data_IF_254530018751
#
_entry.id   IF_254530018751
#
_cell.length_a   1.000
_cell.length_b   1.000
_cell.length_c   1.000
_cell.angle_alpha   90.00
_cell.angle_beta   90.00
_cell.angle_gamma   90.00
#
_symmetry.space_group_name_H-M   'P 1'
#
loop_
_entity.id
_entity.type
_entity.pdbx_description
1 polymer ?
#
# COMPACT_ATOMS: atom_id res chain seq x y z
N UNK A 1 40.15 39.12 -62.26
CA UNK A 1 39.11 38.85 -60.96
C UNK A 1 38.83 37.24 -61.41
N UNK A 2 39.40 36.46 -60.90
CA UNK A 2 38.62 35.18 -60.98
C UNK A 2 37.82 34.46 -59.98
N UNK A 3 36.37 34.16 -60.16
CA UNK A 3 35.85 34.15 -58.58
C UNK A 3 35.91 32.32 -59.61
N UNK A 4 36.65 31.80 -58.06
CA UNK A 4 36.67 30.08 -57.97
C UNK A 4 35.18 30.36 -57.33
N UNK A 5 34.40 29.53 -58.21
CA UNK A 5 32.41 28.73 -58.04
C UNK A 5 33.08 27.39 -57.41
N UNK A 6 33.06 27.15 -55.92
CA UNK A 6 33.09 26.23 -54.99
C UNK A 6 31.72 25.57 -55.40
N UNK A 7 32.56 24.42 -55.86
CA UNK A 7 31.62 23.32 -56.68
C UNK A 7 30.94 22.47 -55.36
N UNK A 8 29.55 22.08 -55.49
CA UNK A 8 28.27 21.66 -54.68
C UNK A 8 28.85 20.18 -54.29
N UNK A 9 29.63 19.53 -55.24
CA UNK A 9 30.14 18.45 -54.63
C UNK A 9 30.97 18.05 -53.61
N UNK A 10 31.70 18.77 -53.35
CA UNK A 10 32.47 18.61 -52.02
C UNK A 10 32.48 19.06 -50.61
N UNK A 11 30.90 19.94 -50.70
CA UNK A 11 29.94 20.17 -49.66
C UNK A 11 29.41 18.92 -49.40
N UNK A 12 28.61 18.31 -50.27
CA UNK A 12 27.35 17.39 -50.10
C UNK A 12 28.51 15.55 -49.60
N UNK A 13 29.73 15.59 -50.18
CA UNK A 13 30.99 14.89 -49.35
C UNK A 13 31.20 14.71 -48.15
N UNK A 14 31.31 15.97 -47.86
CA UNK A 14 31.62 16.55 -46.27
C UNK A 14 29.95 16.21 -45.32
N UNK A 15 29.15 16.48 -45.74
CA UNK A 15 27.54 15.84 -45.02
C UNK A 15 27.44 14.76 -44.94
N UNK A 16 27.52 14.22 -45.99
CA UNK A 16 27.25 12.50 -45.85
C UNK A 16 28.80 11.54 -45.33
N UNK A 17 30.13 12.10 -45.50
CA UNK A 17 30.50 12.01 -44.00
C UNK A 17 30.50 11.78 -42.47
N UNK A 18 29.44 13.08 -42.63
CA UNK A 18 29.16 13.19 -41.16
C UNK A 18 28.28 12.94 -40.92
N UNK A 19 27.46 12.46 -41.38
CA UNK A 19 26.14 11.60 -41.37
C UNK A 19 26.52 10.30 -40.96
N UNK A 20 27.20 9.49 -41.76
CA UNK A 20 27.90 8.09 -41.60
C UNK A 20 28.83 7.78 -40.18
N UNK A 21 29.58 9.43 -39.81
CA UNK A 21 30.14 9.04 -37.89
C UNK A 21 28.98 9.34 -37.39
N UNK A 22 28.18 9.99 -37.38
CA UNK A 22 27.05 9.85 -36.60
C UNK A 22 26.41 8.79 -36.37
N UNK A 23 25.66 8.51 -37.32
CA UNK A 23 25.42 7.26 -37.40
C UNK A 23 26.25 6.11 -36.65
N UNK A 24 27.43 5.32 -36.76
CA UNK A 24 28.30 5.03 -36.49
C UNK A 24 28.10 5.34 -35.13
N UNK A 25 28.70 6.44 -34.35
CA UNK A 25 28.31 6.93 -33.02
C UNK A 25 27.48 6.21 -32.33
N UNK A 26 25.91 6.56 -33.08
CA UNK A 26 24.94 6.34 -32.76
C UNK A 26 24.58 4.71 -32.02
N UNK A 27 25.21 3.85 -33.43
CA UNK A 27 25.37 2.45 -33.28
C UNK A 27 25.85 2.02 -32.04
N UNK A 28 27.11 2.50 -31.97
CA UNK A 28 28.24 2.38 -30.91
C UNK A 28 27.39 2.53 -29.51
N UNK A 29 26.46 3.49 -29.19
CA UNK A 29 25.91 4.21 -28.42
C UNK A 29 24.79 2.84 -27.68
N UNK A 30 23.92 2.55 -29.17
CA UNK A 30 23.03 1.49 -28.56
C UNK A 30 23.35 0.01 -28.14
N UNK A 31 24.83 0.04 -28.79
CA UNK A 31 25.51 -1.37 -28.70
C UNK A 31 25.73 -1.40 -27.07
N UNK A 32 26.13 -0.42 -26.54
CA UNK A 32 26.94 -0.21 -25.47
C UNK A 32 25.78 -0.33 -24.23
N UNK A 33 24.82 0.54 -24.52
CA UNK A 33 23.50 0.09 -24.44
C UNK A 33 22.82 -1.16 -23.88
N UNK A 34 22.46 -1.99 -24.94
CA UNK A 34 22.28 -3.09 -25.28
C UNK A 34 23.01 -3.93 -24.31
N UNK A 35 24.88 -3.65 -24.33
CA UNK A 35 25.23 -4.61 -23.25
C UNK A 35 25.10 -4.20 -21.78
N UNK A 36 25.30 -3.11 -21.82
CA UNK A 36 24.61 -2.63 -20.39
C UNK A 36 23.22 -3.37 -19.55
N UNK A 37 22.20 -3.24 -20.52
CA UNK A 37 21.38 -3.50 -19.81
C UNK A 37 21.10 -5.68 -19.71
N UNK A 38 21.93 -5.81 -20.49
CA UNK A 38 22.15 -7.50 -20.37
C UNK A 38 23.52 -7.91 -19.17
N UNK A 39 24.34 -7.35 -19.20
CA UNK A 39 25.18 -7.49 -18.31
C UNK A 39 24.15 -7.13 -16.64
N UNK A 40 23.63 -6.11 -16.69
CA UNK A 40 22.55 -5.95 -15.30
C UNK A 40 21.31 -6.55 -15.40
N UNK A 41 21.04 -7.56 -16.38
CA UNK A 41 19.88 -8.29 -16.28
C UNK A 41 20.63 -9.67 -15.70
N UNK A 42 21.77 -10.00 -16.15
CA UNK A 42 22.51 -11.24 -15.91
C UNK A 42 22.73 -11.00 -14.29
N UNK A 43 23.31 -9.66 -14.05
CA UNK A 43 23.30 -9.70 -12.51
C UNK A 43 22.41 -9.69 -11.34
N UNK A 44 21.16 -9.26 -12.09
CA UNK A 44 19.83 -9.02 -11.62
C UNK A 44 19.54 -10.96 -11.32
N UNK A 45 19.54 -11.45 -12.48
CA UNK A 45 19.20 -13.27 -12.39
C UNK A 45 20.30 -14.04 -11.84
N UNK A 46 21.30 -13.61 -11.24
CA UNK A 46 22.26 -14.05 -10.27
C UNK A 46 21.73 -14.14 -9.16
N UNK A 47 21.33 -12.76 -8.74
CA UNK A 47 20.73 -12.28 -7.49
C UNK A 47 19.77 -12.89 -7.00
N UNK A 48 18.78 -13.37 -7.96
CA UNK A 48 17.43 -13.68 -7.69
C UNK A 48 17.57 -14.92 -7.77
N UNK A 49 18.85 -15.59 -8.44
CA UNK A 49 18.70 -17.31 -8.62
C UNK A 49 18.91 -17.66 -6.93
N UNK A 50 19.15 -17.33 -5.79
CA UNK A 50 19.28 -17.60 -4.04
C UNK A 50 17.97 -17.59 -3.89
N UNK A 51 17.07 -17.50 -4.36
CA UNK A 51 15.52 -17.48 -3.51
C UNK A 51 14.80 -18.47 -4.96
N UNK A 52 13.85 -18.85 -4.21
CA UNK A 52 13.10 -19.88 -5.52
C UNK A 52 11.84 -18.99 -6.08
N UNK A 53 11.94 -19.90 -6.98
CA UNK A 53 11.29 -19.12 -8.15
C UNK A 53 10.47 -19.91 -9.14
N UNK A 54 8.99 -19.27 -9.47
CA UNK A 54 8.23 -20.31 -10.20
C UNK A 54 8.84 -20.23 -11.53
N UNK A 55 8.31 -21.36 -12.60
CA UNK A 55 9.38 -21.49 -14.08
C UNK A 55 8.84 -19.88 -14.81
N UNK A 56 9.78 -19.56 -15.44
CA UNK A 56 9.91 -17.98 -16.04
C UNK A 56 9.53 -17.93 -17.66
N UNK A 57 9.47 -17.66 -18.19
CA UNK A 57 9.33 -17.77 -19.62
C UNK A 57 10.32 -16.54 -20.25
N UNK A 58 11.02 -16.97 -21.24
CA UNK A 58 12.58 -16.23 -21.42
C UNK A 58 12.81 -14.91 -22.22
N UNK A 59 11.41 -14.90 -22.20
CA UNK A 59 11.32 -13.16 -22.73
C UNK A 59 10.69 -12.46 -21.83
N UNK A 60 9.16 -13.14 -21.59
CA UNK A 60 8.38 -12.07 -20.70
C UNK A 60 8.63 -12.30 -18.74
N UNK A 61 9.38 -13.27 -18.76
CA UNK A 61 9.50 -13.56 -16.99
C UNK A 61 8.06 -14.41 -16.79
N UNK A 62 7.89 -14.03 -15.56
CA UNK A 62 6.70 -13.84 -15.08
C UNK A 62 4.71 -13.00 -15.19
N UNK A 63 5.27 -12.21 -16.15
CA UNK A 63 4.41 -11.38 -16.48
C UNK A 63 3.24 -11.98 -17.09
N UNK A 64 2.93 -13.21 -17.68
CA UNK A 64 1.66 -13.92 -18.14
C UNK A 64 1.37 -14.02 -17.33
N UNK A 65 1.66 -14.56 -15.93
CA UNK A 65 0.89 -14.86 -14.83
C UNK A 65 -0.10 -14.29 -14.38
N UNK A 66 0.25 -12.65 -14.52
CA UNK A 66 -0.87 -11.88 -14.06
C UNK A 66 -2.02 -11.26 -14.90
N UNK A 67 -2.02 -12.27 -15.82
CA UNK A 67 -2.78 -12.17 -16.82
C UNK A 67 -4.32 -13.39 -16.82
N UNK A 68 -3.40 -14.42 -16.50
CA UNK A 68 -4.73 -15.49 -16.51
C UNK A 68 -5.67 -15.83 -15.28
N UNK A 69 -5.78 -15.22 -14.38
CA UNK A 69 -6.44 -15.89 -12.87
C UNK A 69 -6.23 -14.90 -11.90
N UNK A 70 -7.17 -15.18 -10.99
CA UNK A 70 -7.18 -13.82 -9.52
C UNK A 70 -5.69 -14.23 -9.17
N UNK A 71 -4.97 -12.72 -9.04
CA UNK A 71 -4.12 -12.80 -7.91
C UNK A 71 -4.06 -13.88 -6.75
N UNK A 72 -4.91 -13.91 -6.31
CA UNK A 72 -5.16 -14.31 -4.72
C UNK A 72 -4.79 -15.54 -4.59
N UNK A 73 -6.03 -16.55 -5.64
CA UNK A 73 -5.39 -17.60 -5.63
C UNK A 73 -3.80 -18.13 -5.86
N UNK A 74 -3.85 -17.93 -6.87
CA UNK A 74 -2.03 -17.73 -7.36
C UNK A 74 -1.03 -17.50 -6.41
N UNK A 75 -1.42 -16.27 -5.77
CA UNK A 75 -0.34 -16.15 -4.18
C UNK A 75 -0.56 -17.37 -3.36
N UNK A 76 -1.14 -17.49 -3.01
CA UNK A 76 -1.88 -18.87 -1.65
C UNK A 76 -0.93 -20.09 -2.29
N UNK A 77 -1.08 -20.68 -3.14
CA UNK A 77 -0.22 -21.48 -4.31
C UNK A 77 1.20 -21.15 -4.12
N UNK A 78 1.59 -20.12 -3.91
CA UNK A 78 3.05 -19.59 -4.18
C UNK A 78 3.30 -19.55 -2.50
N UNK A 79 2.80 -19.51 -1.69
CA UNK A 79 3.00 -19.14 -0.47
C UNK A 79 3.49 -20.74 0.31
N UNK A 80 2.48 -21.29 -0.05
CA UNK A 80 2.29 -23.04 -0.20
C UNK A 80 3.92 -23.63 -0.32
N UNK A 81 4.01 -23.43 -1.75
CA UNK A 81 4.95 -23.70 -2.71
C UNK A 81 6.86 -23.31 -1.94
N UNK A 82 5.98 -22.00 -1.56
CA UNK A 82 7.76 -20.89 -1.35
C UNK A 82 7.70 -20.49 -0.07
N UNK A 83 7.04 -20.88 1.14
CA UNK A 83 6.85 -20.05 2.40
C UNK A 83 7.84 -19.17 2.89
N UNK A 84 9.32 -19.18 2.35
CA UNK A 84 9.86 -17.84 3.13
C UNK A 84 9.70 -16.80 2.17
N UNK A 85 9.61 -16.97 0.89
CA UNK A 85 10.35 -15.87 -0.01
C UNK A 85 9.97 -16.27 -1.59
N UNK A 86 9.75 -15.59 -2.10
CA UNK A 86 9.61 -16.16 -4.07
C UNK A 86 9.96 -14.81 -4.83
N UNK A 87 11.14 -15.34 -5.45
CA UNK A 87 11.63 -14.28 -6.68
C UNK A 87 11.15 -14.58 -7.89
N UNK A 88 10.83 -13.55 -8.36
CA UNK A 88 9.83 -13.05 -10.06
C UNK A 88 10.41 -12.22 -10.45
N UNK A 89 11.48 -12.14 -11.86
CA UNK A 89 11.81 -11.46 -12.95
C UNK A 89 10.35 -11.07 -14.33
N UNK A 90 9.94 -10.00 -13.91
CA UNK A 90 8.89 -9.51 -14.41
C UNK A 90 9.04 -9.02 -16.21
N UNK A 91 9.88 -8.18 -16.40
CA UNK A 91 10.31 -8.48 -17.54
C UNK A 91 11.76 -7.36 -17.34
N UNK A 92 12.92 -7.45 -18.44
CA UNK A 92 13.85 -6.50 -18.73
C UNK A 92 14.70 -6.86 -17.66
N UNK A 93 14.68 -5.43 -16.91
CA UNK A 93 15.47 -5.16 -15.94
C UNK A 93 14.90 -5.04 -14.17
N UNK A 94 13.27 -5.26 -14.41
CA UNK A 94 12.58 -5.61 -13.02
C UNK A 94 12.41 -6.73 -12.64
N UNK A 95 12.46 -6.94 -11.10
CA UNK A 95 12.92 -7.86 -10.49
C UNK A 95 12.39 -7.81 -9.24
N UNK A 96 11.28 -8.66 -8.79
CA UNK A 96 10.26 -8.33 -7.57
C UNK A 96 10.86 -9.88 -6.53
N UNK A 97 11.10 -9.38 -5.29
CA UNK A 97 10.97 -10.40 -4.25
C UNK A 97 9.64 -10.59 -3.43
N UNK A 98 9.12 -11.26 -3.38
CA UNK A 98 8.04 -11.46 -2.67
C UNK A 98 8.39 -12.01 -1.20
N UNK A 99 8.19 -11.19 -0.20
CA UNK A 99 8.26 -12.19 1.32
C UNK A 99 6.76 -12.38 2.21
N UNK A 100 7.03 -13.41 2.41
CA UNK A 100 6.04 -14.13 3.35
C UNK A 100 6.26 -14.83 4.52
N UNK A 101 7.64 -14.83 5.06
CA UNK A 101 8.56 -15.13 6.22
C UNK A 101 8.51 -14.21 7.04
N UNK A 102 8.06 -14.25 8.88
CA UNK A 102 8.18 -13.34 9.38
C UNK A 102 9.34 -12.57 9.82
N UNK A 103 10.57 -14.12 9.77
CA UNK A 103 11.69 -12.96 10.39
C UNK A 103 12.49 -12.74 9.11
N UNK A 104 12.07 -12.58 8.02
CA UNK A 104 11.98 -11.93 6.78
C UNK A 104 11.77 -10.26 6.89
N UNK A 105 10.11 -10.53 6.88
CA UNK A 105 9.76 -9.38 7.42
C UNK A 105 9.77 -8.15 8.94
N UNK A 106 10.41 -8.78 9.49
CA UNK A 106 11.13 -8.12 10.48
C UNK A 106 12.09 -7.38 10.09
N UNK A 107 13.64 -8.54 9.47
CA UNK A 107 14.72 -7.60 8.86
C UNK A 107 14.07 -6.84 7.89
N UNK A 108 13.22 -6.79 6.62
CA UNK A 108 13.20 -5.47 6.12
C UNK A 108 12.52 -4.60 6.63
N UNK A 109 11.25 -4.37 7.36
CA UNK A 109 10.31 -3.43 8.41
C UNK A 109 11.00 -2.59 9.37
N UNK A 110 12.19 -3.44 9.25
CA UNK A 110 13.46 -2.88 10.41
C UNK A 110 14.32 -1.87 9.79
N UNK A 111 14.20 -1.56 8.57
CA UNK A 111 14.82 -0.41 8.06
C UNK A 111 13.84 0.61 7.08
N UNK A 112 14.42 1.59 7.23
CA UNK A 112 13.84 2.70 6.34
C UNK A 112 14.14 2.53 4.67
N UNK A 113 13.87 1.88 4.05
CA UNK A 113 14.32 1.33 2.53
C UNK A 113 12.65 2.23 1.93
N UNK A 114 13.12 3.05 0.96
CA UNK A 114 11.91 3.67 -0.25
C UNK A 114 10.87 3.47 -0.61
N UNK A 115 9.79 3.60 -0.40
CA UNK A 115 8.43 3.47 -1.35
C UNK A 115 9.13 2.94 -3.02
N UNK A 116 8.82 2.08 -3.55
CA UNK A 116 9.17 2.20 -4.95
C UNK A 116 7.80 3.10 -5.71
N UNK A 117 8.82 3.73 -6.38
CA UNK A 117 8.17 4.94 -7.01
C UNK A 117 7.83 5.16 -8.33
N UNK A 118 8.09 3.90 -8.78
CA UNK A 118 7.58 3.63 -10.15
C UNK A 118 6.49 2.79 -10.02
N UNK A 119 5.62 2.14 -9.11
CA UNK A 119 4.39 1.71 -8.28
C UNK A 119 3.64 3.03 -7.60
N UNK A 120 4.19 3.63 -6.85
CA UNK A 120 3.40 4.77 -6.38
C UNK A 120 3.26 5.82 -7.19
N UNK A 121 4.04 6.17 -8.17
CA UNK A 121 3.92 7.32 -8.89
C UNK A 121 2.43 7.35 -9.59
N UNK A 122 1.59 6.19 -9.95
CA UNK A 122 0.49 6.48 -10.53
C UNK A 122 -0.68 7.10 -9.27
N UNK A 123 -0.59 6.18 -8.37
CA UNK A 123 -1.36 6.87 -6.90
C UNK A 123 -1.42 8.22 -7.02
N UNK A 124 -0.43 9.23 -7.60
CA UNK A 124 -0.41 10.72 -7.63
C UNK A 124 -1.43 11.80 -8.26
N UNK A 125 -2.01 11.17 -9.36
CA UNK A 125 -3.07 12.00 -9.59
C UNK A 125 -4.43 11.62 -9.49
N UNK A 126 -4.56 10.43 -8.48
CA UNK A 126 -5.58 10.20 -8.01
C UNK A 126 -5.72 10.71 -6.53
N UNK A 127 -4.91 10.48 -5.35
CA UNK A 127 -4.97 10.81 -4.02
C UNK A 127 -3.87 11.63 -3.81
N UNK A 128 -3.35 12.35 -5.02
CA UNK A 128 -2.40 13.80 -4.62
C UNK A 128 -0.95 13.06 -3.43
N UNK A 129 -0.06 14.61 -3.06
CA UNK A 129 1.16 14.06 -2.77
C UNK A 129 1.00 14.11 -1.21
N UNK A 130 0.13 13.42 -0.39
CA UNK A 130 0.14 13.35 0.92
C UNK A 130 0.90 12.19 1.43
N UNK A 131 1.03 11.90 2.57
CA UNK A 131 1.62 10.95 4.04
C UNK A 131 2.37 9.31 2.86
N UNK A 132 1.33 9.28 2.33
CA UNK A 132 1.18 7.85 1.58
C UNK A 132 2.57 8.02 0.58
N UNK A 133 3.00 8.98 -0.43
CA UNK A 133 3.34 9.20 -1.62
C UNK A 133 4.53 10.29 -1.41
N UNK A 134 4.79 10.68 -0.51
CA UNK A 134 6.03 11.26 0.24
C UNK A 134 6.89 10.75 0.37
N UNK A 135 8.22 11.48 0.44
CA UNK A 135 9.76 10.53 0.73
C UNK A 135 10.67 11.63 1.30
N UNK A 136 12.05 11.02 1.89
CA UNK A 136 12.57 12.26 2.40
C UNK A 136 12.64 12.68 3.13
N UNK A 137 13.01 13.98 3.34
CA UNK A 137 12.77 14.48 4.73
C UNK A 137 11.51 15.21 4.22
N UNK A 138 10.84 15.69 3.51
CA UNK A 138 9.15 16.54 3.43
C UNK A 138 8.26 15.38 4.07
N UNK A 139 8.33 13.39 3.75
CA UNK A 139 7.89 12.69 4.25
C UNK A 139 7.99 12.56 5.94
N UNK A 140 9.07 13.13 6.65
CA UNK A 140 9.53 12.97 8.01
C UNK A 140 9.04 14.32 8.44
N UNK A 141 8.71 15.26 8.06
CA UNK A 141 8.29 16.38 8.09
C UNK A 141 6.73 15.92 8.74
N UNK A 142 6.09 15.47 7.44
CA UNK A 142 4.73 15.70 7.81
C UNK A 142 4.38 14.68 8.58
N UNK A 143 5.27 12.95 9.02
CA UNK A 143 5.20 12.30 9.84
C UNK A 143 5.31 12.70 10.98
N UNK A 144 5.98 13.53 11.34
CA UNK A 144 6.76 14.20 12.51
C UNK A 144 5.02 14.93 13.21
N UNK A 145 4.93 15.68 12.01
CA UNK A 145 4.07 17.00 12.40
C UNK A 145 2.47 16.29 12.34
N UNK A 146 2.34 14.96 11.71
CA UNK A 146 0.60 14.55 11.77
C UNK A 146 1.08 13.36 13.28
N UNK A 147 2.03 12.66 13.90
CA UNK A 147 1.98 12.01 15.01
C UNK A 147 1.27 12.30 16.12
N UNK A 148 1.57 13.18 17.00
CA UNK A 148 0.96 14.04 17.86
C UNK A 148 -1.02 13.71 17.58
N UNK A 149 -1.31 13.62 16.31
CA UNK A 149 -3.00 13.32 16.18
C UNK A 149 -3.25 12.36 16.51
N UNK A 150 -2.03 11.18 16.33
CA UNK A 150 -2.34 9.59 16.65
C UNK A 150 -2.03 8.89 17.75
N UNK A 151 -1.83 10.13 19.17
CA UNK A 151 -1.75 9.77 20.50
C UNK A 151 -2.73 9.05 20.81
N UNK A 152 -2.81 8.01 22.48
CA UNK A 152 -3.31 7.84 22.80
C UNK A 152 -4.52 8.68 23.49
N UNK A 153 -4.23 9.32 23.86
CA UNK A 153 -5.26 10.27 24.72
C UNK A 153 -6.17 11.04 23.54
N UNK A 154 -5.92 11.53 21.99
CA UNK A 154 -6.83 12.05 21.32
C UNK A 154 -7.31 10.86 20.45
N UNK A 155 -6.52 9.89 20.54
CA UNK A 155 -7.85 8.57 20.32
C UNK A 155 -8.75 7.61 21.04
N UNK A 156 -8.56 8.08 22.57
CA UNK A 156 -9.26 7.83 23.49
C UNK A 156 -10.99 8.33 23.28
N UNK A 157 -10.57 9.74 22.67
CA UNK A 157 -11.68 10.64 22.77
C UNK A 157 -12.65 10.34 21.73
N UNK A 158 -11.86 9.80 20.64
CA UNK A 158 -12.60 9.36 19.34
C UNK A 158 -13.79 8.22 19.69
N UNK A 159 -13.75 7.79 20.74
CA UNK A 159 -14.20 6.24 20.91
C UNK A 159 -15.46 6.88 21.56
N UNK A 160 -16.21 7.75 21.97
CA UNK A 160 -17.80 8.52 21.78
C UNK A 160 -18.15 8.70 20.70
N UNK A 161 -17.36 9.47 19.73
CA UNK A 161 -17.62 9.85 18.20
C UNK A 161 -18.10 8.40 17.40
N UNK A 162 -17.05 7.73 17.69
CA UNK A 162 -17.31 6.37 16.72
C UNK A 162 -18.56 5.67 17.58
N UNK A 163 -19.03 5.51 18.80
CA UNK A 163 -19.87 4.94 19.52
C UNK A 163 -21.38 5.53 18.98
N UNK A 164 -21.35 6.75 19.05
CA UNK A 164 -22.59 7.86 18.42
C UNK A 164 -22.85 7.46 17.23
N UNK A 165 -21.74 7.11 16.03
CA UNK A 165 -21.84 6.41 14.66
C UNK A 165 -22.35 5.34 14.53
N UNK A 166 -21.88 4.43 15.25
CA UNK A 166 -22.49 3.37 15.40
C UNK A 166 -23.72 3.56 15.96
N UNK A 167 -24.22 3.93 17.07
CA UNK A 167 -25.72 3.85 17.48
C UNK A 167 -26.52 4.67 16.39
N UNK A 168 -26.23 5.29 15.80
CA UNK A 168 -27.47 6.13 14.34
C UNK A 168 -27.12 4.79 13.31
N UNK A 169 -26.19 4.17 12.89
CA UNK A 169 -26.37 3.47 12.61
C UNK A 169 -27.72 2.08 12.60
N UNK A 170 -27.39 1.40 14.23
CA UNK A 170 -28.00 0.55 14.66
C UNK A 170 -29.37 1.14 14.79
N UNK A 171 -30.12 1.87 15.07
CA UNK A 171 -31.43 2.64 15.28
C UNK A 171 -32.07 2.61 13.64
N UNK A 172 -31.43 2.85 13.24
CA UNK A 172 -31.78 2.79 11.29
C UNK A 172 -31.93 0.96 11.48
N UNK A 173 -30.94 0.77 11.59
CA UNK A 173 -31.17 -0.79 11.52
C UNK A 173 -32.54 -1.53 12.02
N UNK A 174 -32.45 -1.58 12.92
CA UNK A 174 -34.23 -1.40 14.11
C UNK A 174 -34.88 -1.30 13.08
N UNK A 175 -34.78 -0.22 12.87
CA UNK A 175 -36.37 0.49 12.46
C UNK A 175 -37.07 -0.40 10.11
N UNK A 176 -35.35 -0.72 10.05
CA UNK A 176 -35.50 -1.37 8.42
C UNK A 176 -35.85 -2.83 8.28
N UNK A 177 -35.31 -3.59 9.68
CA UNK A 177 -35.34 -4.76 10.07
C UNK A 177 -36.55 -5.17 10.34
N UNK A 178 -37.70 -4.47 11.49
CA UNK A 178 -38.90 -4.29 11.43
C UNK A 178 -39.93 -3.64 9.79
N UNK A 179 -39.65 -3.70 8.98
CA UNK A 179 -40.66 -3.74 7.67
C UNK A 179 -40.08 -4.77 6.72
N UNK A 180 -38.59 -4.85 6.55
CA UNK A 180 -38.15 -6.25 5.37
C UNK A 180 -37.30 -7.20 6.23
N UNK A 181 -37.50 -8.23 5.67
CA UNK A 181 -36.89 -9.65 5.97
C UNK A 181 -35.01 -9.30 6.04
N UNK A 182 -34.81 -8.78 5.16
CA UNK A 182 -32.96 -8.64 4.54
C UNK A 182 -32.72 -7.22 4.67
N UNK A 183 -31.37 -6.82 5.02
CA UNK A 183 -30.95 -5.78 5.49
C UNK A 183 -29.70 -5.66 4.32
N UNK A 184 -29.38 -4.65 3.45
CA UNK A 184 -28.14 -4.39 2.61
C UNK A 184 -26.97 -3.91 4.08
N UNK A 185 -26.09 -4.89 4.36
CA UNK A 185 -25.06 -4.27 5.28
C UNK A 185 -24.21 -3.21 4.70
N UNK A 186 -23.97 -3.56 3.72
CA UNK A 186 -21.98 -2.95 3.26
C UNK A 186 -22.78 -1.62 2.75
N UNK A 187 -23.58 -0.78 2.39
CA UNK A 187 -23.92 0.84 2.10
C UNK A 187 -23.86 1.23 4.01
N UNK A 188 -24.57 0.71 4.81
CA UNK A 188 -24.97 1.04 5.86
C UNK A 188 -24.17 1.19 6.63
N UNK A 189 -22.69 0.07 6.92
CA UNK A 189 -21.19 0.09 7.56
C UNK A 189 -19.90 0.92 7.05
N UNK A 190 -20.46 1.33 5.73
CA UNK A 190 -19.61 2.56 4.48
C UNK A 190 -20.21 3.54 5.36
N UNK A 191 -21.25 4.52 5.32
CA UNK A 191 -21.77 5.24 5.92
C UNK A 191 -21.21 5.75 6.84
N UNK A 192 -21.62 4.49 8.10
CA UNK A 192 -20.98 4.93 9.25
C UNK A 192 -19.66 5.17 9.72
N UNK A 193 -18.93 4.38 9.12
CA UNK A 193 -17.30 4.78 8.67
C UNK A 193 -16.97 5.49 8.23
N UNK A 194 -17.57 6.28 7.37
CA UNK A 194 -17.08 7.49 6.55
C UNK A 194 -18.06 8.62 7.91
N UNK A 195 -18.92 8.54 8.51
CA UNK A 195 -19.39 9.58 9.38
C UNK A 195 -18.62 9.86 10.62
N UNK A 196 -17.88 8.52 11.13
CA UNK A 196 -16.94 8.53 12.07
C UNK A 196 -15.63 9.29 11.71
N UNK A 197 -15.32 9.13 10.50
CA UNK A 197 -13.74 9.71 9.83
C UNK A 197 -13.80 11.36 9.57
N UNK A 198 -15.01 11.53 9.03
CA UNK A 198 -15.35 13.11 8.84
C UNK A 198 -15.55 13.61 10.41
N UNK A 199 -16.11 13.01 11.06
CA UNK A 199 -16.10 13.26 13.23
C UNK A 199 -15.14 13.77 13.70
N UNK A 200 -14.08 12.60 13.25
CA UNK A 200 -12.95 12.28 14.09
C UNK A 200 -11.64 12.97 13.66
N UNK A 201 -11.51 13.41 12.09
CA UNK A 201 -10.48 13.70 11.37
C UNK A 201 -10.42 15.44 10.66
N UNK A 202 -11.85 15.44 10.36
CA UNK A 202 -12.23 16.92 9.87
C UNK A 202 -12.95 17.44 10.77
N UNK A 203 -13.71 17.25 12.03
CA UNK A 203 -14.11 18.25 12.85
C UNK A 203 -15.62 18.21 12.16
N UNK A 204 -16.22 17.81 11.37
CA UNK A 204 -17.70 17.36 10.75
C UNK A 204 -18.29 17.45 11.90
N UNK A 205 -19.81 18.38 12.06
CA UNK A 205 -20.72 18.67 12.98
C UNK A 205 -21.90 17.56 12.09
N UNK A 206 -21.62 17.67 11.45
CA UNK A 206 -23.07 16.87 10.60
C UNK A 206 -23.40 15.10 10.47
N UNK A 207 -24.15 14.47 10.13
CA UNK A 207 -24.09 13.06 10.29
C UNK A 207 -24.22 12.52 8.68
N UNK A 208 -23.24 12.27 8.12
CA UNK A 208 -23.14 11.33 6.68
C UNK A 208 -24.10 10.69 6.56
N UNK A 209 -24.71 9.84 7.26
CA UNK A 209 -26.10 8.63 7.29
C UNK A 209 -27.31 9.60 7.13
N UNK A 210 -27.17 10.43 7.67
CA UNK A 210 -28.84 11.01 7.25
C UNK A 210 -28.77 12.17 6.38
N UNK A 211 -27.42 12.75 5.97
CA UNK A 211 -27.99 13.71 4.87
C UNK A 211 -28.32 13.06 3.10
N UNK A 212 -27.52 11.67 3.48
CA UNK A 212 -27.80 10.92 2.36
C UNK A 212 -29.05 10.37 2.19
N UNK A 213 -29.53 10.31 2.96
CA UNK A 213 -31.03 9.96 3.31
C UNK A 213 -31.84 10.64 2.05
N UNK A 214 -31.98 12.03 1.97
CA UNK A 214 -32.55 13.21 1.73
C UNK A 214 -32.30 12.92 0.09
N UNK A 215 -31.13 12.68 -0.45
CA UNK A 215 -30.77 12.42 -1.69
C UNK A 215 -31.55 11.62 -2.48
N UNK A 216 -31.57 10.32 -1.59
CA UNK A 216 -32.47 8.99 -2.96
C UNK A 216 -33.92 9.28 -3.72
N UNK A 217 -33.89 11.00 -3.75
CA UNK A 217 -35.05 11.19 -4.33
C UNK A 217 -34.90 11.56 -5.68
N UNK A 218 -33.21 12.23 -5.90
CA UNK A 218 -33.17 12.27 -7.13
C UNK A 218 -31.81 12.24 -7.55
N UNK A 219 -31.64 11.74 -9.06
CA UNK A 219 -30.93 11.04 -9.87
C UNK A 219 -29.68 12.36 -10.21
N UNK A 220 -28.73 11.94 -9.71
CA UNK A 220 -27.62 12.85 -9.60
C UNK A 220 -26.68 12.96 -11.10
N UNK A 221 -26.91 13.68 -11.92
CA UNK A 221 -26.23 13.82 -13.43
C UNK A 221 -24.91 14.36 -12.65
N UNK A 222 -23.57 13.88 -13.11
CA UNK A 222 -22.10 14.07 -13.13
C UNK A 222 -21.80 15.88 -12.96
N UNK A 223 -21.51 16.32 -11.72
CA UNK A 223 -21.13 17.97 -11.69
C UNK A 223 -19.74 17.75 -12.65
N UNK A 224 -19.62 18.86 -13.50
CA UNK A 224 -18.50 19.08 -13.74
C UNK A 224 -17.60 20.29 -12.82
N UNK A 225 -16.25 19.75 -13.24
CA UNK A 225 -14.97 20.59 -12.77
C UNK A 225 -15.00 21.64 -12.39
N UNK A 226 -14.97 22.56 -11.25
CA UNK A 226 -14.90 23.61 -11.06
C UNK A 226 -13.35 23.72 -10.41
N UNK A 227 -13.03 24.57 -11.28
CA UNK A 227 -11.49 25.36 -11.05
C UNK A 227 -11.57 26.34 -9.33
N UNK A 228 -10.76 26.07 -8.34
CA UNK A 228 -10.43 26.09 -7.13
C UNK A 228 -9.12 27.42 -7.57
N UNK A 229 -9.51 28.67 -7.29
CA UNK A 229 -8.36 29.71 -7.73
C UNK A 229 -7.89 29.83 -6.43
N UNK A 230 -6.30 30.39 -6.81
CA UNK A 230 -4.95 30.51 -5.87
C UNK A 230 -5.33 31.92 -4.73
N UNK A 231 -5.40 31.53 -3.82
CA UNK A 231 -5.56 32.38 -2.41
C UNK A 231 -4.76 32.14 -1.83
N UNK A 232 -3.36 32.55 -1.25
CA UNK A 232 -2.32 32.35 -0.14
C UNK A 232 -2.90 33.48 0.96
N UNK A 233 -3.79 32.44 1.85
CA UNK A 233 -4.27 32.28 3.15
C UNK A 233 -3.40 31.99 3.82
N UNK A 234 -2.54 32.64 4.92
CA UNK A 234 -1.88 31.83 6.06
C UNK A 234 -3.12 31.49 7.08
N UNK A 235 -3.99 30.24 7.04
CA UNK A 235 -4.66 29.71 7.52
C UNK A 235 -4.10 28.87 9.10
N UNK A 236 -3.86 29.77 10.14
CA UNK A 236 -3.47 28.86 11.16
C UNK A 236 -4.49 27.74 11.75
N UNK A 237 -3.59 26.58 11.53
CA UNK A 237 -4.03 25.46 11.61
C UNK A 237 -4.33 25.06 13.07
N UNK A 238 -5.23 25.78 13.07
CA UNK A 238 -5.81 25.22 15.15
C UNK A 238 -6.38 24.23 15.08
N UNK A 239 -5.69 23.35 16.01
CA UNK A 239 -6.24 22.12 16.30
C UNK A 239 -7.44 22.27 17.27
N UNK A 240 -8.40 21.36 16.67
CA UNK A 240 -9.36 21.68 17.68
C UNK A 240 -9.41 21.24 19.01
N UNK A 241 -9.25 22.73 19.61
CA UNK A 241 -10.08 22.66 21.21
C UNK A 241 -10.34 21.43 21.79
N UNK A 242 -9.77 20.79 22.30
CA UNK A 242 -11.24 19.43 22.78
C UNK A 242 -12.22 20.29 23.57
N UNK A 243 -13.45 19.62 23.30
CA UNK A 243 -14.40 19.97 24.27
C UNK A 243 -13.92 18.78 25.41
N UNK A 244 -14.82 19.77 26.55
CA UNK A 244 -14.33 19.07 27.47
C UNK A 244 -15.27 17.70 27.92
N UNK A 245 -14.05 16.83 28.50
CA UNK A 245 -14.84 14.85 28.61
C UNK A 245 -16.07 15.49 29.10
N UNK A 246 -17.15 14.40 27.86
CA UNK A 246 -18.42 14.63 28.17
C UNK A 246 -18.83 13.40 29.04
N UNK A 247 -19.13 13.38 30.04
CA UNK A 247 -19.73 12.62 31.65
C UNK A 247 -20.65 12.30 30.21
N UNK A 248 -20.98 11.01 30.09
CA UNK A 248 -21.32 10.14 29.15
C UNK A 248 -22.79 9.92 29.97
N UNK A 249 -23.91 10.46 29.98
CA UNK A 249 -25.13 9.90 30.77
C UNK A 249 -26.01 8.77 30.29
N UNK A 250 -25.09 8.29 29.44
CA UNK A 250 -25.86 7.03 28.60
C UNK A 250 -24.45 6.19 28.73
N UNK A 251 -23.68 5.03 29.58
CA UNK A 251 -23.11 4.37 29.87
C UNK A 251 -22.34 3.39 28.82
N UNK A 252 -21.79 4.79 27.57
CA UNK A 252 -21.01 4.14 26.68
C UNK A 252 -19.78 3.39 26.93
N UNK A 253 -19.31 2.41 25.97
CA UNK A 253 -18.42 1.80 25.93
C UNK A 253 -17.22 2.29 26.30
N UNK A 254 -16.37 2.42 27.19
CA UNK A 254 -15.25 3.09 27.62
C UNK A 254 -13.98 2.03 27.24
N UNK A 255 -12.53 2.42 27.07
CA UNK A 255 -12.07 0.91 26.68
C UNK A 255 -11.64 0.01 27.70
N UNK A 256 -12.08 0.69 28.64
CA UNK A 256 -12.07 -0.86 29.92
C UNK A 256 -12.87 -1.79 29.87
N UNK A 257 -14.02 -1.36 28.96
CA UNK A 257 -15.00 -2.20 28.68
C UNK A 257 -14.90 -3.49 27.93
N UNK A 258 -13.94 -2.63 26.46
CA UNK A 258 -13.01 -3.02 25.17
C UNK A 258 -12.30 -4.34 25.81
N UNK A 259 -11.59 -4.14 27.11
CA UNK A 259 -10.57 -5.18 27.67
C UNK A 259 -11.00 -5.97 28.22
N UNK A 260 -12.71 -6.48 28.77
CA UNK A 260 -13.17 -6.92 29.14
C UNK A 260 -14.35 -7.84 28.34
N UNK A 261 -13.58 -7.97 26.96
CA UNK A 261 -14.17 -8.79 25.89
C UNK A 261 -13.19 -9.33 24.97
N UNK A 262 -12.25 -9.99 25.22
CA UNK A 262 -11.50 -10.56 25.08
C UNK A 262 -11.72 -11.82 23.66
N UNK A 263 -13.11 -12.34 23.86
CA UNK A 263 -13.44 -13.08 23.07
C UNK A 263 -13.35 -12.27 21.41
N UNK A 264 -14.31 -11.01 21.74
CA UNK A 264 -14.44 -10.56 20.58
C UNK A 264 -13.40 -9.71 19.79
N UNK A 265 -12.11 -9.10 20.97
CA UNK A 265 -11.08 -9.02 20.74
C UNK A 265 -10.25 -10.10 19.87
N UNK A 266 -9.93 -11.53 20.01
CA UNK A 266 -9.61 -12.39 19.17
C UNK A 266 -10.65 -12.61 18.17
N UNK A 267 -11.69 -12.97 17.78
CA UNK A 267 -12.63 -12.80 16.60
C UNK A 267 -12.04 -11.67 15.93
N UNK A 268 -12.36 -10.22 16.39
CA UNK A 268 -11.58 -9.15 15.24
C UNK A 268 -9.95 -9.39 15.07
N UNK A 269 -9.02 -9.98 15.80
CA UNK A 269 -7.83 -10.39 15.18
C UNK A 269 -7.81 -11.44 14.47
N UNK A 270 -8.46 -12.37 14.15
CA UNK A 270 -8.76 -13.62 13.83
C UNK A 270 -9.59 -12.88 12.10
N UNK A 271 -10.28 -11.96 12.09
CA UNK A 271 -10.54 -11.34 10.74
C UNK A 271 -9.83 -10.30 10.32
N UNK A 272 -9.21 -9.84 11.18
CA UNK A 272 -7.84 -8.97 10.35
C UNK A 272 -6.58 -9.86 10.02
N UNK A 273 -6.53 -10.98 10.41
CA UNK A 273 -5.65 -11.95 9.96
C UNK A 273 -6.13 -12.92 8.48
N UNK A 274 -7.57 -12.94 8.28
CA UNK A 274 -7.57 -13.68 7.03
C UNK A 274 -8.04 -12.76 6.06
N UNK A 275 -8.37 -11.14 6.52
CA UNK A 275 -8.44 -10.10 5.45
C UNK A 275 -7.96 -8.55 5.80
N UNK A 276 -6.43 -8.76 5.73
CA UNK A 276 -5.69 -7.61 6.25
C UNK A 276 -6.32 -6.75 5.37
N UNK A 277 -6.60 -5.36 6.26
CA UNK A 277 -7.28 -4.20 5.20
C UNK A 277 -5.85 -3.58 4.08
N UNK A 278 -4.49 -4.03 4.53
CA UNK A 278 -3.09 -3.94 3.33
C UNK A 278 -2.87 -4.91 3.56
N UNK A 279 -3.22 -5.61 2.11
CA UNK A 279 -2.84 -6.92 1.75
C UNK A 279 -1.34 -7.30 1.24
N UNK A 280 -0.13 -6.03 0.96
CA UNK A 280 0.85 -6.12 0.37
C UNK A 280 1.71 -4.12 0.83
N UNK A 281 2.68 -4.33 0.57
CA UNK A 281 3.48 -3.06 0.50
C UNK A 281 4.74 -3.35 0.01
N UNK A 282 5.25 -2.37 -0.49
CA UNK A 282 6.39 -2.52 -1.49
C UNK A 282 8.12 -1.56 -0.65
N UNK A 283 9.08 -2.23 -1.21
CA UNK A 283 10.24 -1.61 -0.16
C UNK A 283 11.37 -1.48 -1.66
N UNK A 284 11.71 -0.49 -1.87
CA UNK A 284 13.07 -0.90 -2.45
C UNK A 284 14.21 -0.35 -2.13
N UNK A 285 15.48 -1.91 -1.92
CA UNK A 285 16.44 -1.68 -0.70
C UNK A 285 17.34 -0.70 -1.41
N UNK A 286 17.48 0.00 -0.44
CA UNK A 286 18.37 1.47 -0.99
C UNK A 286 19.96 0.78 -0.70
N UNK A 287 19.98 -0.47 0.60
CA UNK A 287 21.75 -0.82 0.38
C UNK A 287 20.75 -2.32 0.77
N UNK A 288 22.34 -3.51 0.29
CA UNK A 288 22.28 -4.98 0.47
C UNK A 288 21.39 -5.63 1.91
N UNK A 289 20.59 -6.46 2.05
CA UNK A 289 20.76 -7.30 2.81
C UNK A 289 20.61 -8.55 2.92
N UNK A 290 21.33 -8.84 4.11
CA UNK A 290 21.61 -10.87 4.41
C UNK A 290 20.08 -11.15 5.49
N UNK A 291 19.48 -11.64 4.65
CA UNK A 291 18.25 -13.09 5.65
C UNK A 291 19.18 -13.76 6.99
N UNK A 292 18.36 -14.53 7.90
CA UNK A 292 19.43 -15.14 8.38
C UNK A 292 19.66 -16.66 7.99
N UNK A 293 18.91 -16.89 6.91
CA UNK A 293 19.21 -17.86 6.34
C UNK A 293 20.75 -17.91 5.47
N UNK A 294 20.75 -16.73 5.65
CA UNK A 294 22.60 -16.47 4.18
C UNK A 294 21.94 -16.06 3.23
N UNK A 295 20.65 -16.43 2.30
CA UNK A 295 20.57 -15.58 1.37
C UNK A 295 20.40 -13.90 1.47
N UNK A 296 20.78 -13.24 0.14
CA UNK A 296 21.08 -11.80 0.47
C UNK A 296 20.37 -11.41 -0.85
N UNK A 297 20.38 -10.09 -0.82
CA UNK A 297 19.63 -9.47 -2.10
C UNK A 297 20.85 -7.77 -2.12
N UNK A 298 20.75 -7.75 -3.64
CA UNK A 298 21.56 -6.06 -3.79
C UNK A 298 20.83 -4.96 -3.65
N UNK A 299 21.02 -3.81 -3.35
CA UNK A 299 20.69 -2.60 -3.49
C UNK A 299 19.69 -2.18 -4.61
N UNK A 300 19.14 -1.66 -4.41
CA UNK A 300 17.63 -1.33 -5.84
C UNK A 300 16.78 -2.72 -6.52
N UNK A 301 16.69 -3.97 -5.04
CA UNK A 301 15.73 -4.42 -5.86
C UNK A 301 14.50 -4.28 -4.95
N UNK A 302 13.16 -4.62 -5.76
CA UNK A 302 11.81 -4.33 -5.05
C UNK A 302 11.45 -5.62 -4.12
N UNK A 303 11.44 -5.22 -2.85
CA UNK A 303 10.63 -6.41 -2.06
C UNK A 303 9.07 -5.86 -2.22
N UNK A 304 8.90 -7.18 -2.02
CA UNK A 304 7.21 -6.70 -1.77
C UNK A 304 7.00 -7.77 -0.62
N UNK A 305 6.53 -6.96 0.19
CA UNK A 305 6.16 -7.94 1.54
C UNK A 305 3.85 -8.14 1.78
N UNK A 306 4.43 -9.39 1.67
CA UNK A 306 3.13 -9.88 1.35
C UNK A 306 1.83 -10.21 3.13
N UNK A 307 1.34 -9.15 3.29
CA UNK A 307 1.02 -9.59 4.46
C UNK A 307 0.01 -10.30 4.80
N UNK A 308 -1.25 -10.35 2.84
CA UNK A 308 -2.34 -11.75 3.11
C UNK A 308 -1.03 -13.07 2.78
N UNK A 309 -0.65 -13.30 2.22
CA UNK A 309 0.33 -13.93 2.37
C UNK A 309 0.86 -14.90 3.40
N UNK A 310 1.50 -14.02 4.82
CA UNK A 310 2.06 -14.08 6.11
C UNK A 310 1.35 -14.74 6.78
N UNK A 311 -0.27 -13.87 6.19
CA UNK A 311 -1.36 -14.45 7.68
C UNK A 311 -1.64 -15.91 7.13
N UNK A 312 -1.49 -16.06 5.73
CA UNK A 312 -2.05 -17.91 4.93
C UNK A 312 -0.81 -18.30 4.61
N UNK A 313 0.46 -18.41 5.64
CA UNK A 313 1.10 -18.78 5.74
C UNK A 313 1.40 -20.48 6.67
N UNK A 314 0.76 -21.44 5.86
CA UNK A 314 1.22 -22.61 6.86
C UNK A 314 2.06 -23.00 7.78
N UNK A 315 3.30 -22.86 7.54
CA UNK A 315 4.37 -23.05 8.22
C UNK A 315 4.23 -22.08 9.78
N UNK A 316 3.52 -20.67 9.22
CA UNK A 316 3.16 -19.51 10.57
C UNK A 316 1.72 -19.82 11.15
N UNK A 317 0.62 -20.44 10.40
CA UNK A 317 -0.17 -20.36 11.09
C UNK A 317 -0.91 -21.95 10.57
N UNK A 318 -1.21 -22.39 10.98
CA UNK A 318 -1.38 -24.31 11.07
C UNK A 318 -2.95 -24.10 10.47
N UNK A 319 -3.90 -24.65 9.46
CA UNK A 319 -4.62 -24.62 8.66
C UNK A 319 -5.14 -23.10 8.78
N UNK A 320 -4.70 -22.13 7.87
CA UNK A 320 -4.67 -20.99 7.69
C UNK A 320 -5.94 -20.42 7.03
N UNK A 321 -6.85 -21.27 5.96
CA UNK A 321 -8.00 -20.77 5.74
C UNK A 321 -8.99 -20.55 6.57
N UNK A 322 -8.90 -21.39 7.75
CA UNK A 322 -9.64 -21.56 8.90
C UNK A 322 -9.70 -20.60 10.27
N UNK A 323 -11.09 -20.17 10.18
CA UNK A 323 -11.85 -18.73 10.76
C UNK A 323 -11.79 -19.73 12.47
N UNK A 324 -10.10 -19.40 12.85
CA UNK A 324 -10.22 -19.63 14.81
C UNK A 324 -9.37 -18.41 15.63
N UNK A 325 -10.48 -18.00 16.30
CA UNK A 325 -10.09 -16.94 17.25
C UNK A 325 -9.00 -17.26 18.24
N UNK A 326 -9.50 -18.77 18.60
CA UNK A 326 -8.28 -19.35 19.48
C UNK A 326 -6.83 -19.05 19.52
N UNK A 327 -6.49 -19.38 18.33
CA UNK A 327 -5.36 -18.33 17.94
C UNK A 327 -4.70 -17.34 18.70
N UNK A 328 -5.52 -16.17 18.95
CA UNK A 328 -5.30 -15.14 19.39
C UNK A 328 -5.46 -15.33 21.62
N UNK A 329 -5.79 -15.91 21.78
CA UNK A 329 -6.26 -16.26 23.18
C UNK A 329 -4.62 -15.97 24.07
N UNK A 330 -4.99 -15.22 25.29
CA UNK A 330 -4.45 -14.98 26.28
C UNK A 330 -3.34 -16.21 26.35
N UNK A 331 -1.34 -16.31 26.26
CA UNK A 331 -0.47 -16.95 26.64
C UNK A 331 -0.42 -17.81 25.49
N UNK A 332 -0.83 -17.42 24.19
CA UNK A 332 -0.46 -18.10 22.85
C UNK A 332 0.95 -17.43 22.38
N UNK A 333 2.16 -18.04 21.98
CA UNK A 333 3.09 -17.92 21.53
C UNK A 333 3.66 -17.66 20.45
N UNK A 334 3.36 -16.46 19.52
CA UNK A 334 3.72 -15.98 18.72
C UNK A 334 5.16 -15.80 18.15
N UNK A 335 5.68 -15.71 16.99
CA UNK A 335 6.57 -14.36 16.55
C UNK A 335 6.00 -12.74 16.52
N UNK A 336 7.17 -12.24 17.08
CA UNK A 336 6.25 -10.61 17.07
C UNK A 336 6.14 -10.23 15.39
N UNK A 337 6.39 -10.73 14.82
CA UNK A 337 6.17 -10.10 13.17
C UNK A 337 5.42 -11.26 12.59
N UNK A 338 4.52 -12.27 13.18
CA UNK A 338 3.49 -12.95 12.52
C UNK A 338 2.21 -12.24 12.11
N UNK A 339 2.02 -11.68 12.73
CA UNK A 339 0.59 -10.75 12.69
C UNK A 339 0.75 -9.05 12.16
N UNK A 340 0.71 -8.80 11.09
CA UNK A 340 1.05 -7.48 10.75
C UNK A 340 -0.55 -6.51 9.90
N UNK A 341 -1.35 -6.81 10.25
CA UNK A 341 -2.61 -6.25 9.46
C UNK A 341 -2.15 -4.87 8.88
N UNK A 342 -1.78 -4.15 10.02
CA UNK A 342 -1.64 -2.84 9.38
C UNK A 342 -0.33 -2.43 9.11
N UNK A 343 0.64 -3.31 8.96
CA UNK A 343 2.16 -3.02 8.91
C UNK A 343 2.79 -3.17 10.17
N UNK A 344 4.40 -2.50 10.24
CA UNK A 344 4.87 -2.03 11.25
C UNK A 344 6.30 -1.81 11.00
N UNK A 345 7.28 -1.27 11.62
CA UNK A 345 8.32 -0.80 11.39
C UNK A 345 8.56 0.46 11.34
N UNK A 346 9.74 1.12 11.06
CA UNK A 346 9.64 3.05 11.55
C UNK A 346 9.21 3.70 10.44
N UNK A 347 8.78 3.06 9.39
CA UNK A 347 8.27 3.73 8.29
C UNK A 347 7.18 3.23 7.64
#
# INVERSE_FOLDING_TARGET
MSVSVLSPTRALGGVSGLLQVVSLLGLVLLLLKVAQLYLHRQWLLKALHQFPSPPSHWFYGHKKEFQQESELPLLLKRVEKYPKACARWLWGTSALVSVYDPDYMKMVLGRSDPKPQRTYKYLNSWIGTGLLLLEGQKWFQHRRMLTPAFHYDILKAYVGLMANSVRVMLDKWEELVSQDSHLEIFGHVSLMTLDTIMKCAFSHQGSVQTDRCSDQGEEVSPAEGGRAGEGEEKEDLGLPRHPPLCQSKYGLPCRDHLDQMPYTTMCIKEALRLYPPIPVIGRELSKPITFPDGRSLPAGILVSLSFYGLHHNPTVWPNPEVFDPSRFAPGSTRHSHAFLPFSGGSR
#
